data_IF_884208626243
#
_entry.id   IF_884208626243
#
_cell.length_a   1.000
_cell.length_b   1.000
_cell.length_c   1.000
_cell.angle_alpha   90.00
_cell.angle_beta   90.00
_cell.angle_gamma   90.00
#
_symmetry.space_group_name_H-M   'P 1'
#
loop_
_entity.id
_entity.type
_entity.pdbx_description
1 polymer ?
#
# COMPACT_ATOMS: atom_id res chain seq x y z
N UNK A 1 -11.13 -15.32 -3.65
CA UNK A 1 -10.65 -14.97 -4.39
C UNK A 1 -9.87 -13.68 -3.55
N UNK A 2 -8.68 -13.55 -4.04
CA UNK A 2 -7.61 -12.56 -3.49
C UNK A 2 -8.68 -11.35 -3.91
N UNK A 3 -8.01 -10.74 -2.72
CA UNK A 3 -8.80 -8.87 -3.40
C UNK A 3 -7.58 -7.80 -2.14
N UNK A 4 -6.91 -6.79 -2.92
CA UNK A 4 -6.37 -5.86 -2.30
C UNK A 4 -6.70 -5.07 -1.59
N UNK A 5 -7.32 -4.98 -0.41
CA UNK A 5 -7.54 -3.75 0.27
C UNK A 5 -6.85 -2.32 0.45
N UNK A 6 -7.32 -0.99 0.18
CA UNK A 6 -6.46 0.14 0.66
C UNK A 6 -7.27 0.99 1.52
N UNK A 7 -6.35 1.52 2.50
CA UNK A 7 -6.96 2.00 3.43
C UNK A 7 -6.00 3.29 3.93
N UNK A 8 -7.14 4.53 4.20
CA UNK A 8 -6.17 5.76 5.12
C UNK A 8 -6.66 5.70 6.44
N UNK A 9 -5.35 5.67 7.27
CA UNK A 9 -5.93 5.97 8.72
C UNK A 9 -4.98 6.71 9.28
N UNK A 10 -6.31 7.61 9.65
CA UNK A 10 -6.25 9.28 10.39
C UNK A 10 -5.85 9.12 12.02
N UNK A 11 -4.95 8.78 12.34
CA UNK A 11 -5.01 8.68 13.96
C UNK A 11 -4.56 9.68 14.83
N UNK A 12 -5.03 10.02 15.74
CA UNK A 12 -4.53 10.76 17.05
C UNK A 12 -3.43 10.45 17.89
N UNK A 13 -3.58 11.21 18.31
CA UNK A 13 -1.88 11.09 19.55
C UNK A 13 -1.82 10.10 19.99
N UNK A 14 -1.22 8.37 20.53
CA UNK A 14 -1.50 7.77 21.44
C UNK A 14 -2.78 6.51 20.33
N UNK A 15 -3.16 7.14 19.44
CA UNK A 15 -4.80 5.94 19.40
C UNK A 15 -3.63 5.10 18.54
N UNK A 16 -3.70 3.72 18.73
CA UNK A 16 -3.46 2.09 18.60
C UNK A 16 -4.46 1.92 17.05
N UNK A 17 -4.01 1.17 16.31
CA UNK A 17 -3.90 0.54 14.78
C UNK A 17 -4.16 -0.33 15.30
N UNK A 18 -5.38 -1.25 15.27
CA UNK A 18 -4.98 -2.79 15.22
C UNK A 18 -5.14 -3.42 14.19
N UNK A 19 -4.29 -4.34 14.00
CA UNK A 19 -3.50 -4.92 12.99
C UNK A 19 -3.95 -7.16 12.52
N UNK A 20 -5.09 -6.70 11.93
CA UNK A 20 -5.58 -8.57 11.97
C UNK A 20 -4.10 -9.46 11.14
N UNK A 21 -4.57 -10.73 11.55
CA UNK A 21 -3.43 -11.42 11.16
C UNK A 21 -4.11 -11.49 9.26
N UNK A 22 -2.57 -11.59 8.70
CA UNK A 22 -3.42 -11.05 6.87
C UNK A 22 -2.36 -10.14 6.71
N UNK A 23 -1.57 -10.79 5.49
CA UNK A 23 -0.66 -9.68 4.85
C UNK A 23 -1.01 -8.65 4.62
N UNK A 24 0.32 -7.76 5.17
CA UNK A 24 -0.14 -6.22 4.72
C UNK A 24 1.09 -5.51 4.38
N UNK A 25 1.12 -3.97 4.07
CA UNK A 25 1.79 -3.49 3.68
C UNK A 25 1.40 -1.85 5.07
N UNK A 26 1.98 -1.55 5.37
CA UNK A 26 2.01 -0.23 5.97
C UNK A 26 2.63 0.55 5.80
N UNK A 27 2.46 2.57 5.14
CA UNK A 27 3.33 3.46 5.11
C UNK A 27 2.43 4.59 5.84
N UNK A 28 3.49 5.26 6.33
CA UNK A 28 3.42 6.16 7.42
C UNK A 28 3.57 7.49 6.30
N UNK A 29 2.82 7.86 6.40
CA UNK A 29 2.69 9.60 5.18
C UNK A 29 3.14 10.89 5.72
N UNK A 30 2.67 10.79 6.69
CA UNK A 30 3.17 11.81 8.12
C UNK A 30 2.65 11.54 9.53
N UNK A 31 3.52 11.74 10.58
CA UNK A 31 3.53 11.47 11.63
C UNK A 31 4.52 10.35 12.09
N UNK A 32 4.07 9.86 13.19
CA UNK A 32 4.90 8.38 13.43
C UNK A 32 4.06 7.10 13.93
N UNK A 33 4.02 6.01 13.58
CA UNK A 33 3.30 5.18 13.87
C UNK A 33 4.21 3.93 14.45
N UNK A 34 3.92 3.69 15.79
CA UNK A 34 5.28 2.59 16.16
C UNK A 34 6.89 3.10 15.98
N UNK A 35 7.73 2.15 15.80
CA UNK A 35 9.09 2.32 15.37
C UNK A 35 9.28 3.18 13.58
N UNK A 36 8.32 3.42 13.09
CA UNK A 36 8.23 4.45 11.52
C UNK A 36 7.89 5.28 11.75
N UNK A 37 8.77 5.85 10.92
CA UNK A 37 8.53 7.47 10.64
C UNK A 37 7.80 7.74 9.44
N UNK A 38 7.41 9.26 8.93
CA UNK A 38 7.38 9.62 7.57
C UNK A 38 7.99 9.29 6.65
N UNK A 39 7.42 8.69 5.29
CA UNK A 39 8.23 8.17 4.33
C UNK A 39 8.57 6.56 4.61
N UNK A 40 8.49 6.31 5.46
CA UNK A 40 8.88 4.96 5.49
C UNK A 40 7.76 3.64 5.40
N UNK A 41 7.88 2.69 5.13
CA UNK A 41 6.89 1.46 4.81
C UNK A 41 7.63 0.04 5.60
N UNK A 42 6.67 -0.53 6.12
CA UNK A 42 6.61 -1.71 6.62
C UNK A 42 5.91 -3.29 6.13
N UNK A 43 6.18 -4.42 5.96
CA UNK A 43 5.89 -5.45 5.96
C UNK A 43 5.00 -6.04 7.10
N UNK A 44 4.08 -6.37 6.78
CA UNK A 44 3.75 -7.80 7.91
C UNK A 44 2.67 -8.88 7.81
N UNK A 45 2.62 -9.49 8.55
CA UNK A 45 1.67 -11.09 8.38
C UNK A 45 1.05 -11.09 9.71
N UNK A 46 1.93 -10.84 11.20
CA UNK A 46 1.01 -11.39 12.51
C UNK A 46 -0.10 -10.35 12.49
N UNK A 47 -0.91 -10.85 13.45
CA UNK A 47 -1.25 -9.48 14.43
C UNK A 47 -0.75 -8.70 14.55
N UNK A 48 -1.03 -7.08 15.05
CA UNK A 48 -0.05 -6.61 15.54
C UNK A 48 -0.72 -5.31 16.24
N UNK A 49 -0.53 -4.65 17.13
CA UNK A 49 -1.17 -3.03 17.67
C UNK A 49 0.18 -2.45 17.46
N UNK A 50 -0.07 -1.13 16.69
CA UNK A 50 0.88 0.04 16.41
C UNK A 50 -0.37 1.39 16.81
N UNK A 51 0.92 1.66 18.00
CA UNK A 51 0.41 3.17 18.51
C UNK A 51 0.88 4.62 17.57
N UNK A 52 0.16 5.15 17.53
CA UNK A 52 0.85 6.89 17.02
C UNK A 52 1.45 7.27 17.50
N UNK A 53 2.64 8.27 17.40
CA UNK A 53 3.30 8.99 17.85
C UNK A 53 2.68 10.09 18.28
N UNK A 54 3.16 10.96 19.24
CA UNK A 54 2.75 12.32 20.30
C UNK A 54 1.77 13.51 19.18
N UNK A 55 2.05 13.61 17.96
CA UNK A 55 1.79 14.64 16.48
C UNK A 55 0.71 13.50 15.75
N UNK A 56 0.47 12.48 16.04
CA UNK A 56 -0.48 11.13 15.96
C UNK A 56 0.10 10.83 14.42
N UNK A 57 -0.35 10.58 13.14
CA UNK A 57 0.02 9.56 12.26
C UNK A 57 -1.57 10.17 11.00
N UNK A 58 -0.76 10.08 10.23
CA UNK A 58 -1.46 9.52 8.80
C UNK A 58 -0.97 8.26 7.53
N UNK A 59 -1.39 7.21 7.75
CA UNK A 59 -1.07 6.08 7.42
C UNK A 59 -2.08 5.51 6.11
N UNK A 60 -0.93 5.01 5.35
CA UNK A 60 -1.82 4.43 4.14
C UNK A 60 -1.63 2.92 4.19
N UNK A 61 -2.65 1.97 4.14
CA UNK A 61 -2.70 0.53 4.68
C UNK A 61 -3.01 -0.25 3.47
N UNK A 62 -2.43 -0.83 2.76
CA UNK A 62 -2.50 -2.29 2.20
C UNK A 62 -3.21 -3.68 2.97
N UNK A 63 -3.88 -4.16 2.48
CA UNK A 63 -4.41 -5.64 3.07
C UNK A 63 -4.66 -6.21 2.01
N UNK A 64 -4.23 -7.53 2.00
CA UNK A 64 -4.51 -8.99 1.21
C UNK A 64 -5.66 -9.50 2.02
N UNK A 65 -7.16 -9.49 1.65
CA UNK A 65 -8.16 -10.03 2.16
C UNK A 65 -8.65 -11.19 1.49
N UNK A 66 -9.46 -12.12 1.63
CA UNK A 66 -10.14 -13.25 1.21
C UNK A 66 -11.31 -12.50 0.56
N UNK A 67 -12.14 -11.20 1.12
CA UNK A 67 -13.11 -10.45 1.14
C UNK A 67 -13.20 -9.53 0.28
N UNK A 68 -14.30 -8.31 -0.37
CA UNK A 68 -14.09 -6.84 -0.12
C UNK A 68 -14.62 -6.81 0.97
N UNK A 69 -13.89 -5.35 1.78
CA UNK A 69 -14.17 -4.80 2.76
C UNK A 69 -14.61 -3.45 2.22
N UNK A 70 -15.65 -3.20 2.77
CA UNK A 70 -17.25 -1.91 2.80
C UNK A 70 -16.70 -0.82 3.11
N UNK A 71 -15.62 -0.79 3.73
CA UNK A 71 -14.45 0.96 4.79
C UNK A 71 -13.17 1.28 3.62
N UNK A 72 -12.71 -0.25 2.92
CA UNK A 72 -11.85 0.44 2.18
C UNK A 72 -11.81 1.69 1.12
N UNK A 73 -11.11 2.60 1.26
CA UNK A 73 -10.97 3.37 0.01
C UNK A 73 -10.72 3.19 -0.91
N UNK A 74 -10.34 1.78 -1.37
CA UNK A 74 -10.25 1.26 -2.66
C UNK A 74 -9.99 -0.33 -2.64
N UNK A 75 -10.84 -1.26 -3.01
CA UNK A 75 -10.62 -2.65 -3.31
C UNK A 75 -9.90 -2.96 -5.12
N UNK A 76 -9.19 -3.30 -5.06
CA UNK A 76 -8.98 -4.08 -6.17
C UNK A 76 -8.96 -6.03 -6.09
N UNK A 77 -9.67 -6.77 -6.66
CA UNK A 77 -9.39 -7.22 -6.96
C UNK A 77 -8.49 -8.50 -8.13
N UNK A 78 -7.55 -9.72 -7.26
CA UNK A 78 -6.29 -9.88 -8.39
C UNK A 78 -6.77 -11.51 -8.65
N UNK A 79 -5.94 -11.49 -9.58
CA UNK A 79 -5.87 -12.92 -10.97
C UNK A 79 -4.62 -13.17 -10.67
N UNK A 80 -4.49 -14.47 -9.17
CA UNK A 80 -3.05 -14.76 -9.20
C UNK A 80 -3.59 -15.70 -9.59
N UNK A 81 -1.73 -16.35 -10.23
CA UNK A 81 -1.87 -17.95 -10.26
C UNK A 81 -1.54 -18.73 -9.27
N UNK A 82 -2.38 -19.78 -8.45
CA UNK A 82 -2.41 -20.23 -7.32
C UNK A 82 -1.02 -20.98 -6.95
N UNK A 83 -0.35 -21.40 -8.29
CA UNK A 83 0.71 -22.11 -7.87
C UNK A 83 2.15 -21.54 -8.10
N UNK A 84 2.57 -19.81 -7.90
CA UNK A 84 3.27 -19.33 -7.96
C UNK A 84 3.63 -18.68 -7.07
N UNK A 85 4.86 -18.67 -6.26
CA UNK A 85 4.99 -17.65 -5.05
C UNK A 85 5.27 -16.52 -5.60
N UNK A 86 4.53 -15.19 -4.45
CA UNK A 86 3.88 -14.10 -4.55
C UNK A 86 4.79 -13.22 -3.56
N UNK A 87 5.19 -12.00 -3.86
CA UNK A 87 5.61 -11.28 -3.11
C UNK A 87 5.09 -9.60 -3.13
N UNK A 88 4.67 -9.19 -1.98
CA UNK A 88 3.70 -8.12 -1.88
C UNK A 88 5.18 -6.80 -1.85
N UNK A 89 5.24 -5.94 -2.69
CA UNK A 89 6.37 -4.56 -2.69
C UNK A 89 5.56 -3.68 -2.66
N UNK A 90 6.28 -2.72 -1.86
CA UNK A 90 5.83 -0.97 -1.35
C UNK A 90 6.71 -0.44 -2.02
N UNK A 91 6.28 0.25 -3.60
CA UNK A 91 7.45 0.89 -4.08
C UNK A 91 6.73 2.68 -4.07
N UNK A 92 7.51 3.52 -4.00
CA UNK A 92 7.92 4.94 -4.31
C UNK A 92 8.80 5.63 -5.57
N UNK A 93 8.10 6.60 -5.72
CA UNK A 93 9.09 7.64 -6.89
C UNK A 93 8.57 6.84 -7.81
N UNK A 94 7.07 6.59 -8.41
CA UNK A 94 6.54 6.05 -9.82
C UNK A 94 6.66 6.50 -10.35
N UNK A 95 7.36 5.75 -11.91
CA UNK A 95 7.48 6.69 -13.47
C UNK A 95 6.61 5.94 -14.34
N UNK A 96 7.13 4.19 -14.08
CA UNK A 96 6.74 3.26 -14.85
C UNK A 96 5.29 2.49 -14.91
N UNK A 97 4.97 1.86 -15.28
CA UNK A 97 3.47 1.20 -14.75
C UNK A 97 4.26 0.06 -14.09
N UNK A 98 3.10 -0.49 -13.37
CA UNK A 98 3.69 -1.88 -12.43
C UNK A 98 4.24 -3.17 -13.48
N UNK A 99 4.98 -4.16 -12.78
CA UNK A 99 5.19 -4.91 -13.65
C UNK A 99 4.22 -6.02 -13.13
N UNK A 100 3.29 -6.18 -12.14
CA UNK A 100 1.86 -6.92 -11.20
C UNK A 100 0.78 -5.76 -10.71
N UNK A 101 -0.42 -7.09 -10.74
CA UNK A 101 -1.35 -5.68 -10.29
C UNK A 101 -0.98 -5.47 -8.96
N UNK A 102 -1.94 -4.28 -8.62
CA UNK A 102 -1.71 -3.25 -6.91
C UNK A 102 -2.58 -2.55 -7.10
N UNK A 103 -2.58 -1.57 -5.80
CA UNK A 103 -3.28 -0.48 -5.80
C UNK A 103 -1.78 0.72 -5.68
N UNK A 104 -2.30 2.09 -6.44
CA UNK A 104 -0.98 2.72 -5.49
C UNK A 104 -1.79 4.31 -5.09
N UNK A 105 -1.34 5.31 -4.24
CA UNK A 105 -1.88 6.37 -3.73
C UNK A 105 -0.81 7.74 -4.17
N UNK A 106 -1.92 8.63 -4.27
CA UNK A 106 -1.35 10.01 -4.42
C UNK A 106 -0.66 10.41 -2.84
N UNK A 107 0.65 10.84 -2.90
CA UNK A 107 1.21 11.37 -1.64
C UNK A 107 0.44 13.12 -1.67
N UNK A 108 1.50 13.48 -2.08
CA UNK A 108 1.47 14.77 -3.12
C UNK A 108 1.45 15.60 -4.18
N UNK A 109 0.73 16.33 -4.90
CA UNK A 109 1.11 17.00 -6.31
C UNK A 109 0.26 17.46 -7.25
N UNK A 110 -0.19 17.13 -8.25
CA UNK A 110 -0.80 17.26 -9.12
C UNK A 110 -0.67 15.81 -10.09
N UNK A 111 -1.49 14.76 -10.09
CA UNK A 111 -0.89 13.62 -11.08
C UNK A 111 -1.96 13.36 -11.88
N UNK A 112 -1.78 12.73 -13.30
CA UNK A 112 -2.68 12.15 -13.97
C UNK A 112 -2.46 10.65 -13.91
N UNK A 113 -3.41 9.87 -13.85
CA UNK A 113 -3.62 8.55 -13.72
C UNK A 113 -4.95 7.89 -14.87
N UNK A 114 -4.15 7.28 -16.22
CA UNK A 114 -4.57 6.78 -17.57
C UNK A 114 -5.73 8.23 -17.61
N UNK A 115 -5.52 9.21 -18.12
CA UNK A 115 -5.63 10.29 -18.27
C UNK A 115 -6.75 11.11 -17.42
N UNK A 116 -6.93 11.08 -16.06
CA UNK A 116 -7.60 11.75 -15.54
C UNK A 116 -6.75 11.91 -13.86
N UNK A 117 -7.24 13.36 -13.96
CA UNK A 117 -7.02 13.78 -12.33
C UNK A 117 -7.12 13.08 -11.09
N UNK A 118 -5.52 12.74 -10.88
CA UNK A 118 -6.69 12.21 -9.07
C UNK A 118 -5.74 13.19 -8.25
N UNK A 119 -6.06 13.66 -6.97
CA UNK A 119 -6.17 15.09 -5.95
C UNK A 119 -4.77 13.76 -4.86
N UNK A 120 -4.34 14.39 -4.14
CA UNK A 120 -3.67 14.07 -3.00
C UNK A 120 -4.67 13.16 -2.55
N UNK A 121 -3.47 11.72 -1.65
CA UNK A 121 -4.62 10.81 -0.64
C UNK A 121 -5.36 9.92 -2.11
N UNK A 122 -5.66 10.52 -3.16
CA UNK A 122 -6.34 9.38 -4.35
C UNK A 122 -5.48 8.30 -4.51
N UNK A 123 -6.43 7.78 -5.04
CA UNK A 123 -5.80 5.99 -5.12
C UNK A 123 -6.39 5.15 -6.62
N UNK A 124 -5.25 4.42 -7.11
CA UNK A 124 -5.81 3.92 -8.36
C UNK A 124 -5.79 2.37 -8.67
N UNK A 125 -5.71 1.59 -9.36
CA UNK A 125 -5.46 -0.04 -9.44
C UNK A 125 -4.15 0.27 -10.69
N UNK A 126 -3.54 -0.74 -10.14
CA UNK A 126 -2.59 -0.96 -10.95
C UNK A 126 -2.40 -2.05 -12.23
N UNK A 127 -1.93 -2.36 -13.52
CA UNK A 127 -0.81 -0.85 -14.06
C UNK A 127 -1.73 0.41 -14.49
N UNK A 128 -1.15 1.09 -14.28
CA UNK A 128 -1.88 2.49 -15.17
C UNK A 128 -0.79 3.22 -15.20
N UNK A 129 -0.83 3.91 -16.20
CA UNK A 129 0.01 5.34 -17.00
C UNK A 129 -0.03 5.98 -15.81
N UNK A 130 0.64 6.35 -15.11
CA UNK A 130 1.10 7.80 -14.20
C UNK A 130 1.92 8.93 -15.04
N UNK A 131 1.79 10.58 -15.11
CA UNK A 131 2.10 11.30 -15.30
C UNK A 131 1.93 12.48 -14.67
N UNK A 132 2.81 13.51 -14.38
CA UNK A 132 2.69 14.79 -14.14
C UNK A 132 3.88 15.03 -12.81
N UNK A 133 3.57 15.74 -12.25
CA UNK A 133 4.66 16.25 -10.62
C UNK A 133 4.31 15.83 -9.20
N UNK A 134 4.56 14.92 -8.73
CA UNK A 134 4.12 14.56 -7.46
C UNK A 134 4.90 13.53 -6.94
N UNK A 135 4.49 13.29 -5.54
CA UNK A 135 5.48 11.57 -5.03
C UNK A 135 3.59 10.92 -4.92
N UNK A 136 4.69 9.60 -5.54
CA UNK A 136 3.79 8.07 -5.13
C UNK A 136 4.33 7.45 -4.47
N UNK A 137 3.16 6.69 -3.99
CA UNK A 137 3.27 5.16 -3.45
C UNK A 137 2.18 4.03 -4.08
N UNK A 138 3.02 3.17 -4.29
CA UNK A 138 2.11 1.52 -4.93
C UNK A 138 2.49 0.68 -4.05
N UNK A 139 1.38 -0.43 -3.44
CA UNK A 139 2.00 -1.66 -3.42
C UNK A 139 1.17 -2.86 -4.30
N UNK A 140 2.19 -3.55 -5.21
CA UNK A 140 2.40 -4.35 -6.45
C UNK A 140 2.43 -5.64 -5.67
N UNK A 141 1.84 -6.83 -6.34
CA UNK A 141 2.26 -8.14 -6.17
C UNK A 141 2.76 -8.77 -7.44
N UNK A 142 4.38 -8.83 -7.12
CA UNK A 142 5.11 -9.47 -8.55
C UNK A 142 5.48 -11.04 -8.10
N UNK A 143 5.58 -11.86 -8.90
CA UNK A 143 6.29 -12.98 -8.43
C UNK A 143 7.59 -12.98 -7.35
N UNK A 144 7.80 -13.98 -6.91
CA UNK A 144 9.11 -13.98 -6.13
C UNK A 144 10.13 -14.14 -6.63
N UNK A 145 10.13 -14.94 -8.55
CA UNK A 145 11.39 -14.90 -9.27
C UNK A 145 11.76 -13.50 -9.72
N UNK A 146 10.94 -12.81 -9.80
CA UNK A 146 10.93 -11.20 -10.56
C UNK A 146 12.11 -10.67 -9.68
N UNK A 147 13.11 -9.93 -10.52
CA UNK A 147 14.15 -9.10 -10.07
C UNK A 147 13.79 -8.19 -8.60
N UNK A 148 14.48 -8.58 -7.63
CA UNK A 148 14.35 -7.32 -6.90
C UNK A 148 14.84 -5.96 -7.39
N UNK A 149 13.94 -5.04 -7.10
CA UNK A 149 13.62 -3.59 -7.58
C UNK A 149 14.26 -2.83 -6.33
N UNK A 150 14.10 -1.75 -6.20
CA UNK A 150 14.56 -0.31 -4.83
C UNK A 150 12.67 -0.47 -4.38
N UNK A 151 12.77 -0.76 -3.21
CA UNK A 151 11.50 -1.19 -2.22
C UNK A 151 11.34 -0.72 -1.11
N UNK A 152 10.43 -0.06 -0.81
CA UNK A 152 10.04 0.77 0.58
C UNK A 152 10.13 -0.27 1.66
N UNK A 153 9.78 -1.35 0.99
CA UNK A 153 9.11 -2.72 2.15
C UNK A 153 8.99 -3.64 1.51
N UNK A 154 9.30 -4.81 1.54
CA UNK A 154 8.34 -5.95 0.84
C UNK A 154 8.44 -7.08 1.64
N UNK A 155 7.59 -8.20 1.10
CA UNK A 155 7.51 -9.44 1.90
C UNK A 155 7.15 -10.60 1.06
N UNK A 156 7.20 -11.86 1.87
CA UNK A 156 6.69 -13.23 0.74
C UNK A 156 5.07 -12.94 1.68
N UNK A 157 4.01 -13.68 0.73
CA UNK A 157 2.77 -13.83 0.38
C UNK A 157 2.65 -15.44 0.58
N UNK A 158 1.82 -15.92 1.70
CA UNK A 158 1.33 -17.26 2.54
C UNK A 158 -0.15 -17.43 1.50
N UNK A 159 -0.53 -17.17 0.30
CA UNK A 159 -1.87 -17.45 -0.45
C UNK A 159 -2.40 -18.49 -0.50
#
# INVERSE_FOLDING_TARGET
MTSLSLYEDLLAPGEELALAVGGRIVYVASGELGSLHAGSAAFGSDEARLEAGPDGATVIRWELTEWSVDDAKLCAHLELDPWADYVMRCEGGITEPAAGPGIGCVLRGELTIDGEVVQPFGAWQEPAEVSGRGTTVRVVLVRAEEPAHESLAQGALHL
#
